data_IF_990819582574
#
_entry.id   IF_990819582574
#
_cell.length_a   1.000
_cell.length_b   1.000
_cell.length_c   1.000
_cell.angle_alpha   90.00
_cell.angle_beta   90.00
_cell.angle_gamma   90.00
#
_symmetry.space_group_name_H-M   'P 1'
#
loop_
_entity.id
_entity.type
_entity.pdbx_description
1 polymer ?
#
# COMPACT_ATOMS: atom_id res chain seq x y z
N UNK A 1 23.02 11.51 70.86
CA UNK A 1 23.61 11.54 69.79
C UNK A 1 23.47 11.31 68.61
N UNK A 2 24.03 12.43 67.31
CA UNK A 2 23.27 12.09 66.22
C UNK A 2 24.02 11.47 65.58
N UNK A 3 23.97 10.74 64.07
CA UNK A 3 23.33 11.48 63.28
C UNK A 3 22.66 10.49 61.76
N UNK A 4 22.14 10.86 61.01
CA UNK A 4 21.34 10.86 60.20
C UNK A 4 22.58 10.24 59.13
N UNK A 5 22.64 9.16 58.22
CA UNK A 5 22.99 8.35 57.23
C UNK A 5 22.42 8.42 55.83
N UNK A 6 22.59 8.97 55.17
CA UNK A 6 21.90 9.34 53.78
C UNK A 6 22.44 8.66 52.44
N UNK A 7 22.14 9.03 51.51
CA UNK A 7 22.96 8.25 50.10
C UNK A 7 21.33 7.80 49.56
N UNK A 8 21.30 7.82 48.26
CA UNK A 8 21.52 8.34 47.07
C UNK A 8 19.96 8.97 46.46
N UNK A 9 19.39 9.94 46.08
CA UNK A 9 18.88 10.10 44.71
C UNK A 9 19.79 10.37 43.53
N UNK A 10 19.66 8.91 42.72
CA UNK A 10 19.73 9.06 41.51
C UNK A 10 18.42 9.59 40.91
N UNK A 11 18.72 10.87 40.35
CA UNK A 11 17.42 11.34 39.37
C UNK A 11 18.53 11.48 38.28
N UNK A 12 17.98 10.28 37.58
CA UNK A 12 18.56 9.96 35.91
C UNK A 12 17.19 10.86 35.00
N UNK A 13 17.73 11.91 34.64
CA UNK A 13 17.23 12.79 33.41
C UNK A 13 17.61 11.80 32.50
N UNK A 14 16.81 11.09 31.68
CA UNK A 14 16.52 11.02 30.74
C UNK A 14 16.30 12.45 29.49
N UNK A 15 17.50 12.82 29.05
CA UNK A 15 17.78 13.66 28.25
C UNK A 15 17.47 13.07 26.70
N UNK A 16 16.51 13.78 26.11
CA UNK A 16 16.69 14.13 24.46
C UNK A 16 17.10 12.99 23.29
N UNK A 17 15.23 12.28 24.08
CA UNK A 17 14.86 11.39 22.82
C UNK A 17 13.80 12.20 22.07
N UNK A 18 13.87 13.38 21.26
CA UNK A 18 13.26 13.88 21.08
C UNK A 18 13.53 14.87 18.90
N UNK A 19 14.46 13.87 18.74
CA UNK A 19 14.91 14.02 17.09
C UNK A 19 14.96 13.18 16.21
N UNK A 20 13.82 11.99 16.31
CA UNK A 20 14.14 11.29 15.30
C UNK A 20 12.40 10.61 14.82
N UNK A 21 11.41 11.49 15.19
CA UNK A 21 10.13 10.79 14.96
C UNK A 21 9.21 12.15 14.25
N UNK A 22 10.06 13.13 14.03
CA UNK A 22 9.50 14.30 13.04
C UNK A 22 9.88 14.39 11.49
N UNK A 23 10.14 13.25 10.95
CA UNK A 23 10.47 12.84 9.09
C UNK A 23 9.34 12.00 8.70
N UNK A 24 8.26 11.59 9.22
CA UNK A 24 7.26 10.73 8.94
C UNK A 24 6.25 11.08 8.57
N UNK A 25 5.95 12.37 8.41
CA UNK A 25 4.42 13.19 8.48
C UNK A 25 4.70 14.39 7.50
N UNK A 26 5.07 13.74 6.25
CA UNK A 26 4.48 14.50 4.75
C UNK A 26 3.44 13.61 4.62
N UNK A 27 2.41 14.46 5.31
CA UNK A 27 1.03 13.72 4.68
C UNK A 27 0.59 13.33 3.15
N UNK A 28 1.14 12.19 3.01
CA UNK A 28 0.44 11.83 1.83
C UNK A 28 -0.77 11.22 2.27
N UNK A 29 -2.04 11.66 1.51
CA UNK A 29 -3.40 10.33 1.70
C UNK A 29 -2.78 8.94 1.63
N UNK A 30 -3.19 7.98 2.28
CA UNK A 30 -3.21 6.59 2.20
C UNK A 30 -4.41 6.05 1.46
N UNK A 31 -4.91 5.42 0.06
CA UNK A 31 -6.18 4.77 0.18
C UNK A 31 -5.72 3.58 0.09
N UNK A 32 -6.78 2.42 0.88
CA UNK A 32 -6.73 1.00 0.66
C UNK A 32 -7.87 0.77 -0.12
N UNK A 33 -7.27 -0.23 -1.13
CA UNK A 33 -8.08 -1.00 -1.88
C UNK A 33 -8.85 -2.38 -1.81
N UNK A 34 -10.08 -2.17 -1.38
CA UNK A 34 -11.11 -3.46 -0.27
C UNK A 34 -11.44 -3.86 -1.21
N UNK A 35 -11.57 -3.77 -2.55
CA UNK A 35 -12.72 -4.89 -3.64
C UNK A 35 -12.22 -4.78 -5.32
N UNK A 36 -11.95 -5.93 -5.12
CA UNK A 36 -11.93 -6.18 -6.70
C UNK A 36 -13.06 -5.46 -8.01
N UNK A 37 -14.66 -5.44 -7.20
CA UNK A 37 -15.33 -5.28 -7.86
C UNK A 37 -16.20 -4.22 -7.96
N UNK A 38 -15.51 -3.38 -7.15
CA UNK A 38 -15.72 -1.80 -7.06
C UNK A 38 -14.88 -1.00 -6.86
N UNK A 39 -14.07 -0.12 -7.95
CA UNK A 39 -12.97 0.79 -7.92
C UNK A 39 -13.08 1.44 -6.48
N UNK A 40 -12.26 1.88 -5.86
CA UNK A 40 -12.22 2.77 -4.89
C UNK A 40 -11.72 4.16 -5.40
N UNK A 41 -12.80 5.23 -5.09
CA UNK A 41 -12.35 6.81 -5.78
C UNK A 41 -11.72 7.33 -4.92
N UNK A 42 -10.40 7.14 -5.81
CA UNK A 42 -9.38 8.47 -4.87
C UNK A 42 -9.46 9.90 -5.42
N UNK A 43 -9.51 11.08 -4.36
CA UNK A 43 -9.44 12.47 -4.77
C UNK A 43 -7.74 13.12 -3.95
N UNK A 44 -7.58 13.68 -4.96
CA UNK A 44 -6.13 14.51 -4.72
C UNK A 44 -6.22 16.04 -5.23
N UNK A 45 -5.70 16.93 -4.84
CA UNK A 45 -5.33 18.01 -5.35
C UNK A 45 -4.17 17.60 -6.20
N UNK A 46 -4.04 18.24 -7.41
CA UNK A 46 -3.10 18.72 -8.53
C UNK A 46 -1.91 18.74 -7.74
N UNK A 47 -0.70 18.11 -8.54
CA UNK A 47 0.87 18.30 -8.22
C UNK A 47 1.04 17.76 -6.47
N UNK A 48 -0.21 17.09 -5.90
CA UNK A 48 -0.18 16.33 -4.84
C UNK A 48 0.74 14.94 -4.98
N UNK A 49 1.08 14.21 -4.12
CA UNK A 49 1.58 13.00 -3.91
C UNK A 49 0.57 12.36 -3.94
N UNK A 50 0.43 10.62 -4.33
CA UNK A 50 -0.98 9.89 -4.08
C UNK A 50 -0.04 8.38 -3.51
N UNK A 51 -0.70 7.85 -2.52
CA UNK A 51 -0.26 6.28 -2.24
C UNK A 51 -1.24 5.48 -2.28
N UNK A 52 -1.65 4.51 -2.84
CA UNK A 52 -2.09 3.43 -3.02
C UNK A 52 -1.66 2.29 -2.65
N UNK A 53 -2.50 1.68 -1.77
CA UNK A 53 -1.84 0.58 -0.62
C UNK A 53 -2.57 -0.42 -1.05
N UNK A 54 -2.16 -1.69 -1.92
CA UNK A 54 -3.19 -2.89 -2.08
C UNK A 54 -2.40 -4.22 -0.83
N UNK A 55 -3.42 -4.33 -0.10
CA UNK A 55 -3.05 -5.49 1.17
C UNK A 55 -3.99 -6.43 0.68
N UNK A 56 -3.06 -7.76 0.95
CA UNK A 56 -3.60 -8.98 0.42
C UNK A 56 -3.08 -9.62 1.63
N UNK A 57 -3.85 -10.97 1.17
CA UNK A 57 -3.14 -12.50 1.80
C UNK A 57 -2.21 -13.03 1.01
N UNK A 58 -1.42 -13.58 1.49
CA UNK A 58 -0.97 -14.96 1.49
C UNK A 58 -1.69 -16.00 -0.12
N UNK A 59 -1.66 -16.27 -0.97
CA UNK A 59 -2.91 -16.17 -1.59
C UNK A 59 -3.23 -17.79 -1.28
N UNK A 60 -3.98 -18.58 -1.87
CA UNK A 60 -4.63 -19.95 -2.33
C UNK A 60 -4.99 -19.92 -3.80
N UNK A 61 -4.90 -21.10 -4.10
CA UNK A 61 -5.33 -21.44 -5.45
C UNK A 61 -6.91 -22.52 -4.88
N UNK A 62 -7.52 -22.28 -5.29
CA UNK A 62 -8.77 -22.94 -5.25
C UNK A 62 -9.30 -24.08 -6.60
N UNK A 63 -9.23 -25.25 -6.39
CA UNK A 63 -9.35 -26.15 -7.68
C UNK A 63 -11.10 -26.05 -7.63
N UNK A 64 -11.80 -25.29 -8.75
CA UNK A 64 -13.15 -25.25 -9.25
C UNK A 64 -13.78 -27.27 -8.91
N UNK A 65 -13.06 -27.82 -9.02
CA UNK A 65 -13.32 -29.58 -9.62
C UNK A 65 -13.75 -29.92 -8.17
N UNK A 66 -13.28 -29.98 -6.95
CA UNK A 66 -13.00 -30.54 -5.60
C UNK A 66 -12.82 -29.81 -4.39
N UNK A 67 -12.87 -28.36 -4.53
CA UNK A 67 -12.99 -27.58 -3.54
C UNK A 67 -11.23 -27.16 -3.43
N UNK A 68 -10.51 -28.33 -3.58
CA UNK A 68 -8.95 -28.37 -2.78
C UNK A 68 -8.22 -27.00 -2.57
N UNK A 69 -7.76 -26.35 -2.12
CA UNK A 69 -6.95 -25.15 -1.40
C UNK A 69 -5.83 -25.70 -1.59
N UNK A 70 -4.70 -25.03 -2.55
CA UNK A 70 -3.42 -25.05 -2.63
C UNK A 70 -2.81 -23.98 -1.78
N UNK A 71 -1.61 -23.88 -1.41
CA UNK A 71 -0.53 -22.83 -1.06
C UNK A 71 0.25 -22.48 -2.19
N UNK A 72 -0.22 -20.96 -1.84
CA UNK A 72 0.58 -20.49 -3.05
C UNK A 72 2.10 -20.49 -2.97
N UNK A 73 3.11 -21.32 -4.35
CA UNK A 73 3.99 -21.23 -4.63
C UNK A 73 5.32 -20.39 -4.70
N UNK A 74 4.23 -19.68 -5.81
CA UNK A 74 4.81 -18.18 -6.33
C UNK A 74 4.11 -17.38 -6.38
N UNK A 75 4.05 -16.27 -6.05
CA UNK A 75 3.20 -15.08 -5.85
C UNK A 75 4.08 -13.50 -6.63
N UNK A 76 3.18 -12.78 -7.13
CA UNK A 76 3.68 -12.04 -7.81
C UNK A 76 2.92 -10.90 -7.79
N UNK A 77 3.06 -9.37 -7.32
CA UNK A 77 2.14 -8.36 -7.66
C UNK A 77 2.72 -7.44 -8.69
N UNK A 78 1.99 -7.07 -9.20
CA UNK A 78 2.08 -6.45 -10.72
C UNK A 78 0.95 -5.23 -10.46
N UNK A 79 1.65 -4.21 -10.77
CA UNK A 79 0.55 -2.60 -10.59
C UNK A 79 0.54 -2.13 -12.17
N UNK A 80 -0.73 -1.97 -12.27
CA UNK A 80 -1.26 -1.64 -13.66
C UNK A 80 -1.86 -0.27 -13.85
N UNK A 81 -1.88 0.52 -14.59
CA UNK A 81 -2.99 1.77 -15.22
C UNK A 81 -3.72 0.97 -16.52
N UNK A 82 -4.77 1.46 -16.75
CA UNK A 82 -6.24 0.91 -17.86
C UNK A 82 -6.20 2.37 -17.95
N UNK A 83 -5.88 2.60 -19.19
CA UNK A 83 -6.68 3.56 -20.09
C UNK A 83 -7.16 3.20 -21.34
N UNK A 84 -8.08 3.42 -21.34
CA UNK A 84 -9.64 3.11 -22.30
C UNK A 84 -9.52 1.72 -23.21
N UNK A 85 -8.36 1.87 -24.02
CA UNK A 85 -8.07 0.25 -24.46
C UNK A 85 -6.94 -0.12 -24.40
N UNK A 86 -5.50 0.19 -23.40
CA UNK A 86 -4.72 -0.12 -23.38
C UNK A 86 -4.53 -0.62 -21.64
N UNK A 87 -3.60 -1.87 -21.26
CA UNK A 87 -3.47 -1.71 -19.61
C UNK A 87 -1.84 -2.32 -19.80
N UNK A 88 -1.03 -0.50 -18.90
CA UNK A 88 0.08 -0.86 -19.41
C UNK A 88 1.07 -1.27 -17.65
N UNK A 89 1.45 -1.93 -17.58
CA UNK A 89 2.06 -2.24 -16.47
C UNK A 89 3.37 -0.97 -15.70
N UNK A 90 2.65 -0.50 -14.61
CA UNK A 90 3.50 0.22 -13.81
C UNK A 90 4.99 -0.57 -13.11
N UNK A 91 6.16 0.79 -13.36
CA UNK A 91 7.28 0.25 -12.93
C UNK A 91 8.06 1.36 -11.91
N UNK A 92 8.69 1.38 -11.18
CA UNK A 92 9.19 2.06 -10.30
C UNK A 92 9.82 3.08 -11.40
N UNK A 93 9.87 4.27 -11.18
CA UNK A 93 10.35 5.34 -12.04
C UNK A 93 10.22 6.72 -11.17
N UNK A 94 10.77 8.27 -11.67
CA UNK A 94 10.54 9.28 -11.42
C UNK A 94 9.62 9.13 -11.28
N UNK A 95 8.56 8.95 -11.55
CA UNK A 95 6.54 9.26 -11.72
C UNK A 95 6.31 8.40 -10.64
N UNK A 96 6.46 7.43 -11.07
CA UNK A 96 5.69 6.19 -9.49
C UNK A 96 7.25 5.60 -8.86
N UNK A 97 6.56 5.39 -7.63
CA UNK A 97 7.53 4.33 -6.73
C UNK A 97 6.35 3.20 -6.17
N UNK A 98 7.20 1.76 -6.73
CA UNK A 98 6.44 0.92 -6.15
C UNK A 98 7.47 -0.18 -5.26
N UNK A 99 6.65 -0.58 -4.46
CA UNK A 99 7.13 -1.46 -2.70
C UNK A 99 6.50 -2.10 -2.64
N UNK A 100 7.07 -3.59 -2.38
CA UNK A 100 6.65 -4.54 -1.68
C UNK A 100 7.36 -4.50 0.22
N UNK A 101 6.48 -4.61 0.73
CA UNK A 101 6.66 -4.84 2.46
C UNK A 101 7.57 -4.07 2.75
N UNK A 102 6.99 -2.78 3.30
CA UNK A 102 8.23 -1.83 4.19
C UNK A 102 8.64 -2.47 5.28
N UNK A 103 9.89 -2.57 5.95
CA UNK A 103 10.43 -2.70 7.21
C UNK A 103 9.03 -1.98 8.31
N UNK A 104 8.56 -2.09 9.05
CA UNK A 104 7.84 -1.49 10.13
C UNK A 104 6.57 -1.32 10.38
N UNK A 105 5.93 -2.08 9.31
CA UNK A 105 4.49 -2.38 9.21
C UNK A 105 3.75 -3.50 10.43
N UNK A 106 2.84 -3.00 11.34
CA UNK A 106 2.88 -4.60 11.92
C UNK A 106 1.74 -4.87 11.39
N UNK A 107 1.84 -5.95 10.50
CA UNK A 107 0.85 -6.79 9.23
C UNK A 107 0.61 -8.14 10.86
N UNK A 108 -0.89 -8.42 10.38
CA UNK A 108 -1.37 -9.91 10.55
C UNK A 108 -0.96 -10.62 9.80
N UNK A 109 -0.11 -11.61 10.57
CA UNK A 109 0.78 -13.31 10.11
C UNK A 109 0.13 -13.41 8.81
N UNK A 110 0.49 -13.90 7.19
CA UNK A 110 0.02 -13.91 6.00
C UNK A 110 -0.22 -13.03 5.26
N UNK A 111 -0.67 -11.42 6.27
CA UNK A 111 -0.88 -10.44 5.18
C UNK A 111 0.23 -9.83 4.75
N UNK A 112 0.77 -9.37 3.32
CA UNK A 112 1.28 -8.89 2.86
C UNK A 112 1.01 -7.32 1.95
N UNK A 113 1.98 -5.99 1.74
CA UNK A 113 1.07 -5.22 0.78
C UNK A 113 2.17 -4.94 0.25
N UNK A 114 1.34 -4.21 -1.33
CA UNK A 114 2.27 -3.71 -2.06
C UNK A 114 2.16 -2.14 -2.03
N UNK A 115 2.74 -1.26 -1.98
CA UNK A 115 1.93 0.44 -2.27
C UNK A 115 2.79 0.74 -3.36
N UNK A 116 1.94 1.61 -4.14
CA UNK A 116 1.95 2.57 -5.49
C UNK A 116 1.85 3.54 -4.78
N UNK A 117 3.18 4.55 -4.99
CA UNK A 117 3.08 6.02 -5.03
C UNK A 117 3.10 6.74 -6.07
N UNK A 118 2.48 7.42 -6.50
CA UNK A 118 2.49 8.62 -7.71
C UNK A 118 2.38 9.90 -7.08
N UNK A 119 3.84 10.32 -7.86
CA UNK A 119 4.51 11.48 -7.22
C UNK A 119 3.58 13.01 -8.10
N UNK A 120 3.52 13.97 -7.61
CA UNK A 120 2.96 14.83 -8.41
C UNK A 120 1.98 14.40 -9.18
N UNK A 121 0.74 14.23 -8.49
CA UNK A 121 -0.49 14.02 -9.79
C UNK A 121 -0.91 15.20 -10.26
N UNK A 122 -0.46 14.61 -11.49
CA UNK A 122 -1.43 15.99 -12.90
C UNK A 122 -2.51 14.78 -13.77
N UNK A 123 -3.13 15.64 -14.60
CA UNK A 123 -4.79 15.61 -15.19
C UNK A 123 -4.26 14.04 -16.27
N UNK A 124 -3.08 13.84 -16.50
CA UNK A 124 -2.78 12.88 -16.98
C UNK A 124 -2.87 11.55 -16.65
N UNK A 125 -2.28 11.85 -15.22
CA UNK A 125 -2.64 10.73 -14.43
C UNK A 125 -3.52 10.13 -13.85
N UNK A 126 -4.72 10.50 -14.28
CA UNK A 126 -6.43 10.13 -13.52
C UNK A 126 -6.83 8.93 -14.42
N UNK A 127 -7.22 8.30 -13.88
CA UNK A 127 -8.29 7.13 -14.10
C UNK A 127 -7.89 5.51 -13.56
N UNK A 128 -8.10 4.62 -13.96
CA UNK A 128 -8.20 3.28 -13.42
C UNK A 128 -6.81 2.55 -13.32
N UNK A 129 -6.56 2.48 -12.04
CA UNK A 129 -5.17 1.68 -11.39
C UNK A 129 -5.63 0.54 -10.41
N UNK A 130 -4.64 -0.58 -11.32
CA UNK A 130 -5.24 -1.67 -10.49
C UNK A 130 -3.55 -2.39 -10.12
N UNK A 131 -3.91 -2.84 -8.87
CA UNK A 131 -2.88 -4.35 -8.33
C UNK A 131 -3.25 -5.31 -8.55
N UNK A 132 -2.79 -6.13 -9.66
CA UNK A 132 -2.79 -7.66 -10.05
C UNK A 132 -2.04 -8.24 -9.21
N UNK A 133 -2.59 -9.60 -8.44
CA UNK A 133 -2.22 -10.50 -7.39
C UNK A 133 -1.77 -11.57 -8.87
N UNK A 134 -0.98 -12.17 -8.64
CA UNK A 134 -0.88 -13.45 -9.52
C UNK A 134 -0.40 -14.26 -8.45
N UNK A 135 -0.93 -15.62 -8.03
CA UNK A 135 -0.62 -16.64 -7.79
C UNK A 135 -0.50 -18.22 -8.63
N UNK A 136 0.46 -18.54 -8.15
CA UNK A 136 0.61 -19.81 -8.91
C UNK A 136 1.18 -20.95 -7.99
N UNK A 137 0.25 -22.38 -8.21
CA UNK A 137 0.32 -23.48 -7.34
C UNK A 137 1.54 -24.06 -7.32
N UNK A 138 2.49 -25.05 -6.79
CA UNK A 138 3.30 -25.91 -7.21
C UNK A 138 3.21 -26.92 -8.35
N UNK A 139 1.64 -27.25 -8.49
CA UNK A 139 1.32 -28.42 -9.75
C UNK A 139 0.79 -27.43 -10.85
N UNK A 140 0.84 -25.68 -10.83
CA UNK A 140 1.30 -25.17 -11.80
C UNK A 140 -0.63 -24.31 -12.20
N UNK A 141 -1.26 -24.80 -11.43
CA UNK A 141 -2.17 -24.05 -11.08
C UNK A 141 -2.28 -22.26 -11.12
N UNK A 142 -2.98 -21.64 -11.49
CA UNK A 142 -3.08 -19.72 -11.46
C UNK A 142 -4.44 -19.32 -10.85
N UNK A 143 -4.17 -18.10 -10.03
CA UNK A 143 -5.34 -17.36 -9.72
C UNK A 143 -4.86 -15.80 -10.22
N UNK A 144 -6.17 -14.91 -10.11
CA UNK A 144 -5.26 -13.75 -10.61
C UNK A 144 -6.61 -13.29 -9.66
N UNK A 145 -5.97 -11.96 -9.03
CA UNK A 145 -6.78 -11.51 -8.17
C UNK A 145 -6.88 -9.72 -8.63
N UNK A 146 -7.79 -9.43 -8.42
CA UNK A 146 -7.56 -7.79 -8.98
C UNK A 146 -7.90 -6.55 -7.87
N UNK A 147 -7.45 -6.07 -7.52
CA UNK A 147 -7.82 -4.93 -6.16
C UNK A 147 -7.35 -3.49 -7.19
N UNK A 148 -8.45 -2.39 -7.36
CA UNK A 148 -8.60 -1.08 -8.44
C UNK A 148 -8.68 -0.07 -7.74
N UNK A 149 -8.36 1.03 -8.08
CA UNK A 149 -9.03 2.46 -7.56
C UNK A 149 -8.99 3.15 -8.98
N UNK A 150 -10.15 4.33 -8.60
CA UNK A 150 -9.90 5.27 -9.81
C UNK A 150 -9.69 6.51 -9.23
N UNK A 151 -8.72 6.70 -9.98
CA UNK A 151 -7.78 8.40 -9.48
C UNK A 151 -8.58 9.33 -9.89
N UNK A 152 -8.53 10.17 -9.19
CA UNK A 152 -9.21 11.79 -9.69
C UNK A 152 -9.03 12.59 -8.84
N UNK A 153 -8.53 14.10 -9.87
CA UNK A 153 -7.84 15.14 -9.20
C UNK A 153 -9.56 15.98 -8.56
N UNK A 154 -8.97 16.73 -7.66
CA UNK A 154 -10.14 17.66 -6.80
C UNK A 154 -10.24 18.95 -8.01
N UNK A 155 -10.83 19.29 -9.16
CA UNK A 155 -11.11 19.92 -9.44
C UNK A 155 -12.73 21.09 -8.73
N UNK A 156 -12.81 21.42 -8.71
CA UNK A 156 -14.06 22.28 -7.87
C UNK A 156 -15.41 21.86 -8.95
N UNK A 157 -15.28 21.13 -9.90
CA UNK A 157 -16.23 20.60 -10.40
C UNK A 157 -16.51 19.24 -10.47
N UNK A 158 -17.46 18.40 -9.66
CA UNK A 158 -17.63 16.98 -9.35
C UNK A 158 -17.60 16.17 -10.72
N UNK A 159 -17.77 16.68 -11.54
CA UNK A 159 -17.92 16.16 -13.46
C UNK A 159 -16.83 15.09 -13.81
N UNK A 160 -15.51 15.58 -13.44
CA UNK A 160 -14.10 14.49 -14.26
C UNK A 160 -13.67 13.52 -13.79
N UNK A 161 -14.89 12.76 -12.64
CA UNK A 161 -14.40 11.45 -12.26
C UNK A 161 -15.60 10.84 -12.79
N UNK A 162 -15.48 10.39 -14.30
CA UNK A 162 -16.66 9.39 -15.04
C UNK A 162 -16.15 7.48 -15.38
#
# INVERSE_FOLDING_TARGET
MAAIVGSNTAAFAHADFRWLTAYFLLLGAFYHLTSPMHPCRVTSPENETVDLICQYREGFVTSSHRGITHACAWQKVVWQRADYHLTTNITDTNKYGVWEAVPGWKMAKGMRISLLRIRRIQREDMGLYQCRIQCRAADGRMTVTHHMANICIEEGHPDYCK
#
